data_IF_969196861472
#
_entry.id   IF_969196861472
#
_cell.length_a   1.000
_cell.length_b   1.000
_cell.length_c   1.000
_cell.angle_alpha   90.00
_cell.angle_beta   90.00
_cell.angle_gamma   90.00
#
_symmetry.space_group_name_H-M   'P 1'
#
loop_
_entity.id
_entity.type
_entity.pdbx_description
1 polymer ?
#
# COMPACT_ATOMS: atom_id res chain seq x y z
N UNK A 1 27.90 -10.57 -6.85
CA UNK A 1 27.40 -10.09 -7.58
C UNK A 1 27.02 -11.87 -7.52
N UNK A 2 25.38 -11.43 -7.22
CA UNK A 2 24.76 -12.98 -6.47
C UNK A 2 23.21 -12.45 -7.63
N UNK A 3 22.95 -13.64 -8.27
CA UNK A 3 21.80 -13.41 -9.32
C UNK A 3 20.96 -14.00 -8.92
N UNK A 4 19.87 -13.60 -8.61
CA UNK A 4 18.06 -13.74 -7.72
C UNK A 4 17.11 -14.21 -8.74
N UNK A 5 17.11 -15.48 -9.34
CA UNK A 5 15.97 -16.18 -9.82
C UNK A 5 15.74 -17.11 -9.44
N UNK A 6 14.76 -16.97 -8.47
CA UNK A 6 14.22 -18.21 -7.49
C UNK A 6 13.17 -18.83 -8.56
N UNK A 7 13.30 -20.27 -8.78
CA UNK A 7 12.21 -21.40 -9.41
C UNK A 7 10.87 -21.14 -8.47
N UNK A 8 10.14 -20.66 -9.92
CA UNK A 8 8.50 -21.23 -9.50
C UNK A 8 8.13 -22.27 -10.08
N UNK A 9 7.40 -23.18 -9.25
CA UNK A 9 6.54 -24.48 -9.63
C UNK A 9 5.55 -23.95 -10.48
N UNK A 10 5.62 -24.67 -11.98
CA UNK A 10 4.17 -24.86 -12.56
C UNK A 10 3.26 -25.72 -12.35
N UNK A 11 2.29 -25.36 -11.91
CA UNK A 11 0.97 -26.01 -11.28
C UNK A 11 0.11 -26.83 -12.96
N UNK A 12 0.73 -27.76 -13.20
CA UNK A 12 -0.33 -28.79 -14.38
C UNK A 12 -1.17 -29.16 -14.12
N UNK A 13 -2.08 -28.30 -15.16
CA UNK A 13 -3.24 -28.81 -15.01
C UNK A 13 -3.57 -30.10 -16.38
N UNK A 14 -4.23 -31.27 -15.98
CA UNK A 14 -4.06 -32.36 -16.62
C UNK A 14 -5.61 -31.93 -17.93
N UNK A 15 -5.55 -32.19 -18.79
CA UNK A 15 -6.30 -32.57 -20.17
C UNK A 15 -6.33 -33.93 -20.37
N UNK A 16 -8.09 -34.75 -21.00
CA UNK A 16 -7.66 -35.86 -21.22
C UNK A 16 -8.02 -35.91 -23.05
N UNK A 17 -7.29 -37.12 -23.62
CA UNK A 17 -6.84 -37.09 -24.46
C UNK A 17 -8.05 -37.46 -25.44
N UNK A 18 -7.85 -36.98 -26.73
CA UNK A 18 -9.09 -37.68 -27.87
C UNK A 18 -8.35 -37.66 -29.18
N UNK A 19 -7.68 -38.44 -30.04
CA UNK A 19 -6.78 -38.66 -31.27
C UNK A 19 -8.18 -38.02 -32.20
N UNK A 20 -8.12 -37.44 -33.42
CA UNK A 20 -7.37 -38.19 -34.66
C UNK A 20 -7.48 -37.21 -35.61
N UNK A 21 -5.72 -37.02 -35.76
CA UNK A 21 -5.49 -36.49 -37.85
C UNK A 21 -5.88 -36.29 -38.70
N UNK A 22 -5.36 -35.31 -39.13
CA UNK A 22 -5.20 -35.05 -40.73
C UNK A 22 -4.07 -34.10 -41.16
N UNK A 23 -3.14 -34.88 -42.10
CA UNK A 23 -1.67 -34.31 -42.22
C UNK A 23 -1.53 -33.38 -42.82
N UNK A 24 -0.58 -32.14 -42.38
CA UNK A 24 0.50 -31.22 -43.10
C UNK A 24 1.65 -30.89 -42.64
N UNK A 25 2.80 -31.67 -43.61
CA UNK A 25 4.21 -31.48 -43.52
C UNK A 25 4.20 -29.49 -43.43
N UNK A 26 4.80 -29.29 -42.64
CA UNK A 26 6.35 -27.51 -42.58
C UNK A 26 6.34 -27.71 -41.51
N UNK A 27 7.46 -27.70 -40.62
CA UNK A 27 7.88 -27.18 -39.11
C UNK A 27 8.81 -26.02 -39.38
N UNK A 28 8.77 -25.25 -39.57
CA UNK A 28 9.66 -24.08 -39.14
C UNK A 28 8.67 -23.10 -38.53
N UNK A 29 9.18 -22.60 -37.38
CA UNK A 29 8.77 -21.04 -36.45
C UNK A 29 7.71 -20.82 -36.55
N UNK A 30 6.62 -21.51 -35.59
CA UNK A 30 5.64 -21.11 -34.98
C UNK A 30 5.94 -20.77 -33.54
N UNK A 31 6.41 -19.18 -33.31
CA UNK A 31 7.08 -18.33 -32.19
C UNK A 31 7.00 -17.39 -32.69
N UNK A 32 5.67 -16.67 -32.14
CA UNK A 32 6.02 -14.84 -32.65
C UNK A 32 6.77 -14.88 -31.53
N UNK A 33 8.16 -13.81 -31.37
CA UNK A 33 8.95 -13.30 -30.42
C UNK A 33 7.70 -12.14 -29.77
N UNK A 34 6.75 -13.05 -28.89
CA UNK A 34 6.03 -12.33 -27.67
C UNK A 34 6.32 -12.14 -26.72
N UNK A 35 7.97 -11.59 -26.67
CA UNK A 35 8.85 -11.26 -25.61
C UNK A 35 8.83 -9.78 -25.32
N UNK A 36 7.53 -8.91 -25.83
CA UNK A 36 7.95 -7.46 -26.22
C UNK A 36 6.39 -7.02 -25.55
N UNK A 37 6.56 -6.22 -24.79
CA UNK A 37 4.95 -5.52 -24.23
C UNK A 37 3.80 -6.13 -23.46
N UNK A 38 3.94 -6.83 -22.68
CA UNK A 38 2.84 -7.37 -22.08
C UNK A 38 3.00 -7.58 -20.34
N UNK A 39 3.53 -6.29 -20.03
CA UNK A 39 3.50 -6.32 -18.69
C UNK A 39 1.69 -5.21 -18.66
N UNK A 40 1.15 -5.89 -17.31
CA UNK A 40 -0.38 -5.59 -17.88
C UNK A 40 -0.85 -4.22 -16.26
N UNK A 41 0.39 -3.47 -16.50
CA UNK A 41 1.10 -2.44 -15.22
C UNK A 41 -0.25 -0.87 -16.09
N UNK A 42 -0.69 -1.11 -16.51
CA UNK A 42 -1.76 0.16 -17.08
C UNK A 42 -2.87 -0.09 -16.72
N UNK A 43 -3.54 -0.96 -15.97
CA UNK A 43 -5.23 -0.71 -15.60
C UNK A 43 -5.81 0.12 -14.82
N UNK A 44 -4.69 0.77 -13.41
CA UNK A 44 -4.59 1.97 -12.86
C UNK A 44 -4.25 2.90 -12.71
N UNK A 45 -4.53 4.04 -13.52
CA UNK A 45 -4.68 5.58 -14.37
C UNK A 45 -4.18 6.31 -13.23
N UNK A 46 -4.77 6.23 -12.03
CA UNK A 46 -3.85 7.01 -11.07
C UNK A 46 -4.59 6.89 -9.67
N UNK A 47 -3.96 7.08 -8.56
CA UNK A 47 -4.25 7.06 -7.20
C UNK A 47 -5.95 7.74 -7.03
N UNK A 48 -7.01 6.33 -6.73
CA UNK A 48 -8.36 6.37 -6.63
C UNK A 48 -8.70 5.23 -5.61
N UNK A 49 -9.82 5.13 -5.13
CA UNK A 49 -10.26 3.98 -4.39
C UNK A 49 -10.78 2.87 -5.26
N UNK A 50 -10.11 1.66 -5.65
CA UNK A 50 -10.17 0.76 -6.12
C UNK A 50 -11.50 -0.17 -4.99
N UNK A 51 -10.98 -0.29 -3.62
CA UNK A 51 -12.07 -1.24 -3.45
C UNK A 51 -13.68 -1.14 -3.74
N UNK A 52 -14.20 -2.70 -3.46
CA UNK A 52 -13.71 -3.93 -2.94
C UNK A 52 -12.89 -4.92 -3.50
N UNK A 53 -12.70 -4.46 -5.36
CA UNK A 53 -12.04 -5.25 -6.44
C UNK A 53 -11.16 -6.00 -6.03
N UNK A 54 -10.37 -6.99 -6.76
CA UNK A 54 -8.89 -7.85 -6.67
C UNK A 54 -7.94 -6.72 -7.30
N UNK A 55 -7.56 -6.35 -6.59
CA UNK A 55 -6.14 -5.14 -6.61
C UNK A 55 -5.09 -5.43 -6.76
N UNK A 56 -3.66 -5.20 -7.42
CA UNK A 56 -2.26 -5.25 -7.53
C UNK A 56 -2.05 -3.90 -7.56
N UNK A 57 -0.98 -3.51 -6.92
CA UNK A 57 -0.36 -1.98 -7.36
C UNK A 57 1.29 -1.95 -7.03
N UNK A 58 1.73 -1.51 -7.41
CA UNK A 58 3.40 -0.87 -6.77
C UNK A 58 3.36 -0.32 -5.82
N UNK A 59 2.99 -0.65 -4.44
CA UNK A 59 2.47 0.29 -3.65
C UNK A 59 3.74 1.52 -3.20
N UNK A 60 5.07 1.38 -3.21
CA UNK A 60 6.20 2.01 -3.00
C UNK A 60 6.03 2.94 -3.97
N UNK A 61 5.80 2.86 -5.10
CA UNK A 61 5.71 3.77 -6.43
C UNK A 61 4.32 4.59 -6.06
N UNK A 62 3.41 3.87 -5.93
CA UNK A 62 1.95 4.79 -5.44
C UNK A 62 2.50 5.68 -3.69
N UNK A 63 2.84 5.20 -2.94
CA UNK A 63 3.26 6.19 -1.84
C UNK A 63 3.94 7.05 -1.78
N UNK A 64 4.70 6.86 -3.04
CA UNK A 64 5.95 8.22 -2.75
C UNK A 64 5.53 8.87 -3.82
N UNK A 65 4.69 8.45 -5.17
CA UNK A 65 4.29 9.86 -5.71
C UNK A 65 2.88 10.48 -5.25
N UNK A 66 2.28 9.79 -4.38
CA UNK A 66 1.20 10.71 -3.17
C UNK A 66 1.80 11.77 -2.84
N UNK A 67 1.24 13.34 -3.46
CA UNK A 67 0.99 14.48 -2.58
C UNK A 67 -0.26 14.93 -1.23
N UNK A 68 -1.09 14.31 -1.51
CA UNK A 68 -2.16 14.70 -0.07
C UNK A 68 -1.70 13.96 0.95
N UNK A 69 -2.36 14.82 1.80
CA UNK A 69 -2.40 14.20 3.07
C UNK A 69 -2.51 13.11 3.43
N UNK A 70 -3.82 12.45 2.89
CA UNK A 70 -4.29 11.46 2.67
C UNK A 70 -4.75 10.93 1.36
N UNK A 71 -4.94 9.88 0.77
CA UNK A 71 -6.06 9.78 -0.20
C UNK A 71 -6.29 7.69 -0.47
N UNK A 72 -7.25 7.29 -0.19
CA UNK A 72 -8.13 5.95 0.13
C UNK A 72 -7.78 5.49 -1.18
N UNK A 73 -6.41 4.31 -1.22
CA UNK A 73 -6.52 3.64 -2.41
C UNK A 73 -7.20 2.46 -2.62
N UNK A 74 -8.05 1.44 -1.41
CA UNK A 74 -8.63 0.69 -1.66
C UNK A 74 -9.82 0.39 -0.28
N UNK A 75 -10.70 0.45 -0.21
CA UNK A 75 -11.28 0.49 0.36
C UNK A 75 -12.70 -1.02 0.75
N UNK A 76 -12.29 -2.21 1.49
CA UNK A 76 -13.32 -3.37 1.41
C UNK A 76 -14.15 -3.70 2.53
N UNK A 77 -14.50 -4.33 2.71
CA UNK A 77 -15.06 -4.72 4.11
C UNK A 77 -14.51 -4.91 5.81
N UNK A 78 -13.25 -5.26 5.08
CA UNK A 78 -12.72 -5.37 6.44
C UNK A 78 -11.40 -4.90 6.47
N UNK A 79 -10.84 -4.05 5.86
CA UNK A 79 -9.73 -3.30 5.79
C UNK A 79 -9.73 -1.80 4.80
N UNK A 80 -9.06 -1.06 4.86
CA UNK A 80 -9.15 0.04 4.03
C UNK A 80 -7.21 0.58 3.84
N UNK A 81 -7.01 0.55 3.05
CA UNK A 81 -5.72 0.86 2.58
C UNK A 81 -5.64 2.72 1.65
N UNK A 82 -4.83 3.22 2.67
CA UNK A 82 -4.58 4.82 2.24
C UNK A 82 -2.85 4.97 2.25
N UNK A 83 -2.77 6.03 1.34
CA UNK A 83 -1.46 7.01 1.29
C UNK A 83 -1.32 8.09 2.11
N UNK A 84 -0.11 8.56 2.44
CA UNK A 84 -0.31 9.78 2.91
C UNK A 84 1.32 10.57 2.97
N UNK A 85 1.26 11.67 2.62
CA UNK A 85 2.28 12.70 2.65
C UNK A 85 2.30 13.55 3.67
N UNK A 86 3.65 13.46 4.78
CA UNK A 86 3.33 14.27 6.03
C UNK A 86 4.35 15.24 5.49
N UNK A 87 4.28 16.70 5.65
CA UNK A 87 5.41 17.45 5.25
C UNK A 87 6.26 17.72 6.46
N UNK A 88 7.10 18.31 6.13
CA UNK A 88 8.14 18.79 6.88
C UNK A 88 7.80 19.43 8.15
N UNK A 89 8.15 19.31 9.57
CA UNK A 89 7.56 19.58 10.70
C UNK A 89 5.74 19.63 11.11
N UNK A 90 5.45 18.56 10.11
CA UNK A 90 4.01 18.22 10.39
C UNK A 90 3.73 17.08 11.03
N UNK A 91 2.55 16.88 11.93
CA UNK A 91 2.06 15.54 12.16
C UNK A 91 1.04 14.68 11.42
N UNK A 92 0.57 13.52 12.23
CA UNK A 92 -0.82 13.06 11.89
C UNK A 92 -1.80 14.01 12.27
N UNK A 93 -1.68 14.23 13.52
CA UNK A 93 -2.37 14.38 14.65
C UNK A 93 -2.83 13.49 15.45
N UNK A 94 -2.70 13.86 17.02
CA UNK A 94 -2.79 12.83 18.24
C UNK A 94 -4.49 12.17 18.04
N UNK A 95 -4.24 11.25 17.65
CA UNK A 95 -5.21 10.12 17.44
C UNK A 95 -5.53 9.00 18.32
N UNK A 96 -6.74 8.57 18.42
CA UNK A 96 -6.87 7.57 19.07
C UNK A 96 -8.61 6.44 18.28
N UNK A 97 -7.87 4.97 18.03
CA UNK A 97 -8.82 4.17 17.36
C UNK A 97 -9.16 3.64 18.66
N UNK A 98 -10.54 3.01 19.12
CA UNK A 98 -10.79 2.79 20.23
C UNK A 98 -11.24 0.99 19.58
N UNK A 99 -11.63 0.81 18.54
CA UNK A 99 -12.10 -0.55 17.48
C UNK A 99 -11.87 -1.18 16.56
N UNK A 100 -10.43 -0.45 16.03
CA UNK A 100 -9.72 -1.19 15.18
C UNK A 100 -8.44 -1.10 15.36
N UNK A 101 -7.62 -1.60 14.87
CA UNK A 101 -5.77 -2.05 14.30
C UNK A 101 -5.49 -0.84 13.74
N UNK A 102 -4.38 -0.26 13.31
CA UNK A 102 -3.57 0.21 12.01
C UNK A 102 -2.34 -0.20 12.04
N UNK A 103 -1.71 -0.78 10.53
CA UNK A 103 -0.71 -0.70 10.56
C UNK A 103 -0.06 0.12 9.65
N UNK A 104 1.27 0.68 9.68
CA UNK A 104 1.91 2.08 9.32
C UNK A 104 3.23 1.23 8.48
N UNK A 105 3.67 1.79 7.40
CA UNK A 105 5.25 1.21 7.05
C UNK A 105 5.41 2.80 6.20
N UNK A 106 6.64 3.01 6.32
CA UNK A 106 7.35 4.15 5.80
C UNK A 106 8.32 3.93 4.17
N UNK A 107 7.85 4.43 3.18
CA UNK A 107 8.39 4.58 2.32
C UNK A 107 9.39 5.49 1.89
N UNK A 108 9.32 6.59 2.82
CA UNK A 108 10.37 7.56 2.60
C UNK A 108 10.36 8.40 3.61
N UNK A 109 11.19 9.13 3.85
CA UNK A 109 11.73 10.15 5.36
C UNK A 109 11.82 9.57 6.54
N UNK A 110 11.61 9.90 7.55
CA UNK A 110 11.91 10.10 8.84
C UNK A 110 11.13 10.77 9.77
N UNK A 111 10.54 9.80 10.70
CA UNK A 111 9.80 10.34 11.81
C UNK A 111 10.23 9.88 13.32
N UNK A 112 9.46 10.22 14.09
CA UNK A 112 9.07 10.04 15.54
C UNK A 112 7.80 9.52 15.69
N UNK A 113 7.80 7.75 16.04
CA UNK A 113 6.06 7.39 16.28
C UNK A 113 5.77 7.79 18.24
N UNK A 114 5.04 8.20 18.36
CA UNK A 114 4.59 8.42 19.73
C UNK A 114 3.03 7.34 20.19
N UNK A 115 2.85 6.84 21.43
CA UNK A 115 1.88 6.07 21.39
C UNK A 115 1.92 5.75 22.87
N UNK A 116 0.67 5.62 23.14
CA UNK A 116 1.11 5.50 24.66
C UNK A 116 -0.70 5.19 24.79
N UNK A 117 -1.26 4.91 26.69
CA UNK A 117 -2.85 4.05 27.11
C UNK A 117 -3.57 5.71 27.29
N UNK A 118 -2.61 6.91 27.73
CA UNK A 118 -3.22 7.91 27.68
C UNK A 118 -3.13 9.18 26.88
N UNK A 119 -3.81 10.04 26.60
CA UNK A 119 -3.36 10.89 25.69
C UNK A 119 -2.68 12.32 26.37
N UNK A 120 -2.21 12.17 27.44
CA UNK A 120 -1.30 12.94 28.50
C UNK A 120 0.36 12.37 28.42
N UNK A 121 0.16 10.86 27.82
CA UNK A 121 0.95 10.31 28.64
C UNK A 121 1.64 9.05 27.50
N UNK A 122 2.34 9.31 26.58
CA UNK A 122 2.75 9.03 25.13
C UNK A 122 4.26 7.87 25.61
N UNK A 123 4.05 7.23 26.50
CA UNK A 123 5.46 7.13 27.00
C UNK A 123 6.04 5.54 25.89
N UNK A 124 5.83 5.37 24.75
CA UNK A 124 6.31 4.77 23.86
C UNK A 124 6.97 5.64 22.90
N UNK A 125 8.26 5.61 22.56
CA UNK A 125 8.69 6.84 21.40
C UNK A 125 9.91 5.70 21.02
N UNK A 126 9.62 5.84 18.97
CA UNK A 126 10.48 5.20 18.50
C UNK A 126 11.18 5.70 16.85
N UNK A 127 12.36 5.91 17.13
CA UNK A 127 12.81 6.44 15.65
C UNK A 127 12.27 5.52 14.38
N UNK A 128 11.12 5.75 13.50
CA UNK A 128 10.89 5.39 12.29
C UNK A 128 11.87 5.88 10.70
N UNK A 129 12.40 5.35 10.18
CA UNK A 129 12.71 5.39 8.38
C UNK A 129 12.14 4.52 7.37
N UNK A 130 12.59 4.90 6.24
CA UNK A 130 12.36 4.04 5.04
C UNK A 130 12.34 2.43 5.35
N UNK A 131 11.62 1.53 5.07
CA UNK A 131 11.45 0.14 5.67
C UNK A 131 11.16 -0.17 6.95
N UNK A 132 10.53 0.64 7.92
CA UNK A 132 10.27 0.74 9.00
C UNK A 132 8.58 0.33 8.80
N UNK A 133 8.17 -0.61 9.86
CA UNK A 133 6.32 -0.62 10.03
C UNK A 133 6.20 -0.70 11.38
N UNK A 134 5.34 -0.08 12.00
CA UNK A 134 4.86 -0.27 12.91
C UNK A 134 3.35 -0.41 13.29
N UNK A 135 3.04 -1.00 14.70
CA UNK A 135 1.14 -1.49 14.83
C UNK A 135 0.82 -0.56 15.72
N UNK A 136 -0.38 -0.03 15.56
CA UNK A 136 -1.02 0.99 16.48
C UNK A 136 -2.12 -0.13 17.20
N UNK A 137 -2.33 -0.87 18.13
CA UNK A 137 -3.23 -1.38 18.61
C UNK A 137 -4.71 -0.50 18.92
N UNK A 138 -5.50 -1.05 18.86
CA UNK A 138 -7.08 -0.53 19.29
C UNK A 138 -6.73 -0.20 20.68
N UNK A 139 -7.33 1.19 20.61
CA UNK A 139 -7.50 1.85 22.22
C UNK A 139 -5.80 2.82 22.70
N UNK A 140 -4.60 2.72 22.13
CA UNK A 140 -3.57 3.28 22.16
C UNK A 140 -3.73 4.59 21.40
N UNK A 141 -3.56 5.74 21.90
CA UNK A 141 -3.25 7.00 21.97
C UNK A 141 -2.25 7.26 20.85
N UNK A 142 -1.81 7.79 19.75
CA UNK A 142 -1.17 7.60 18.70
C UNK A 142 -0.65 9.18 17.81
N UNK A 143 0.77 9.14 17.63
CA UNK A 143 1.03 10.35 16.71
C UNK A 143 2.38 9.77 16.04
N UNK A 144 2.68 10.57 14.78
CA UNK A 144 3.63 10.28 13.90
C UNK A 144 4.30 11.80 13.31
N UNK A 145 5.44 12.06 13.81
CA UNK A 145 5.53 13.73 13.60
C UNK A 145 7.07 13.54 12.53
N UNK A 146 6.71 14.37 11.69
CA UNK A 146 7.96 13.92 10.85
C UNK A 146 9.12 15.24 11.20
N UNK A 147 10.19 13.96 11.74
CA UNK A 147 11.62 14.83 12.26
C UNK A 147 12.78 15.58 10.95
N UNK A 148 12.33 14.89 9.95
CA UNK A 148 13.45 14.88 8.73
C UNK A 148 12.99 16.56 7.96
N UNK A 149 13.56 16.31 6.71
CA UNK A 149 14.04 17.49 6.00
C UNK A 149 13.10 17.28 4.26
N UNK A 150 12.57 16.11 4.64
CA UNK A 150 11.94 15.94 3.11
C UNK A 150 10.49 15.42 3.93
N UNK A 151 9.51 15.10 2.99
CA UNK A 151 8.09 14.53 3.29
C UNK A 151 8.47 12.87 3.45
N UNK A 152 7.66 13.12 4.69
CA UNK A 152 7.33 11.16 4.98
C UNK A 152 6.46 10.59 3.91
N UNK A 153 6.52 9.64 2.82
CA UNK A 153 5.43 8.82 2.54
C UNK A 153 5.18 7.84 3.36
N UNK A 154 4.22 7.65 3.31
CA UNK A 154 3.95 6.18 4.11
C UNK A 154 2.41 5.49 3.42
N UNK A 155 2.12 4.43 3.61
CA UNK A 155 0.59 3.79 3.37
C UNK A 155 0.25 3.34 4.67
N UNK A 156 -1.03 3.49 5.26
CA UNK A 156 -1.60 3.41 6.20
C UNK A 156 -2.92 1.91 6.02
N UNK A 157 -2.63 1.14 7.09
CA UNK A 157 -3.90 0.11 6.88
C UNK A 157 -4.66 -0.03 7.70
N UNK A 158 -5.88 0.35 7.99
CA UNK A 158 -7.09 0.14 8.55
C UNK A 158 -7.74 -0.82 8.81
N UNK A 159 -7.84 -1.91 10.38
CA UNK A 159 -9.01 -3.07 10.20
C UNK A 159 -9.42 -2.85 11.18
N UNK A 160 -10.97 -2.49 11.22
CA UNK A 160 -11.67 -2.29 9.93
C UNK A 160 -11.15 -1.20 9.18
N UNK A 161 -12.47 -0.82 8.30
CA UNK A 161 -11.97 0.73 7.41
C UNK A 161 -12.26 1.47 8.43
N UNK A 162 -11.86 2.70 8.37
CA UNK A 162 -11.91 3.94 9.35
C UNK A 162 -12.58 5.27 8.73
N UNK A 163 -12.24 5.64 7.11
CA UNK A 163 -12.59 6.07 6.38
C UNK A 163 -13.64 6.32 4.96
N UNK A 164 -14.35 7.13 4.80
CA UNK A 164 -15.30 6.69 3.63
C UNK A 164 -14.36 6.33 2.33
N UNK A 165 -14.94 5.34 1.46
CA UNK A 165 -14.74 5.23 0.27
C UNK A 165 -14.09 6.42 -0.23
N UNK A 166 -13.33 6.53 -1.13
CA UNK A 166 -12.70 7.19 -2.09
C UNK A 166 -12.30 8.80 -1.27
N UNK A 167 -12.16 8.89 0.04
CA UNK A 167 -11.62 9.74 1.14
C UNK A 167 -9.87 10.51 0.13
N UNK A 168 -10.29 11.66 0.18
CA UNK A 168 -8.97 12.46 -0.32
C UNK A 168 -8.61 13.70 0.46
N UNK A 169 -8.12 14.03 1.48
CA UNK A 169 -7.93 15.36 2.09
C UNK A 169 -6.02 15.74 1.72
N UNK A 170 -6.28 16.73 0.46
CA UNK A 170 -5.55 17.30 0.19
C UNK A 170 -4.48 17.88 1.15
N UNK A 171 -4.98 18.75 1.82
CA UNK A 171 -4.29 19.32 2.76
C UNK A 171 -4.01 18.44 4.72
N UNK A 172 -3.20 18.69 5.58
CA UNK A 172 -3.29 17.77 6.80
C UNK A 172 -4.91 18.95 7.58
N UNK A 173 -5.42 19.94 6.92
CA UNK A 173 -6.10 20.85 7.38
C UNK A 173 -7.92 20.27 6.75
N UNK A 174 -7.81 19.75 6.14
CA UNK A 174 -8.77 19.14 5.34
C UNK A 174 -9.05 18.01 5.70
N UNK A 175 -8.14 17.31 6.42
CA UNK A 175 -8.63 16.01 7.45
C UNK A 175 -8.63 16.05 8.48
N UNK A 176 -8.19 17.17 9.23
CA UNK A 176 -8.39 17.98 10.85
C UNK A 176 -9.56 18.16 11.10
N UNK A 177 -10.39 18.85 9.72
CA UNK A 177 -11.73 19.57 9.37
C UNK A 177 -12.76 18.30 8.90
N UNK A 178 -12.40 17.11 8.91
CA UNK A 178 -13.44 16.01 8.46
C UNK A 178 -13.09 15.03 10.30
N UNK A 179 -12.63 14.55 10.04
CA UNK A 179 -12.16 13.78 11.72
C UNK A 179 -13.40 14.80 12.98
#
# INVERSE_FOLDING_TARGET
MYNPYGYYPNCGYNVPAGHSNYMGKDTYNMYPNAYENNYPNNRYMGLRDYGPEPFVINIEDAAKRNNAFRTAIWTGNHLQVTLMSIDVGEDIGLEIHPNLDQFIRIEQGQGIVLMGDRQDYLNFQSWVYPDYAFIIPAGKWHNLVNTGHVPIKLYSIYAPPQHPRGTVHVTRADAMAAE
#
